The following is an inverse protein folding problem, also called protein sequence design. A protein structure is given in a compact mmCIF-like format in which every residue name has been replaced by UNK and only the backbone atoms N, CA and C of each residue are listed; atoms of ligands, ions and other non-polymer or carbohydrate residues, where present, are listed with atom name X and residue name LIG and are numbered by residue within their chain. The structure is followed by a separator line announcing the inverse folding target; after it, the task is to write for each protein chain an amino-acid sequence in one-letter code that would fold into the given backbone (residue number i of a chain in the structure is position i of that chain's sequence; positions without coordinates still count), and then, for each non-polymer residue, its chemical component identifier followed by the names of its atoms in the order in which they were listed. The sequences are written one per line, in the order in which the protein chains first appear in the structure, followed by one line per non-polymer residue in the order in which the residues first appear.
data_IF_425609644758
#
_entry.id   IF_425609644758
#
_cell.length_a   1.000
_cell.length_b   1.000
_cell.length_c   1.000
_cell.angle_alpha   90.00
_cell.angle_beta   90.00
_cell.angle_gamma   90.00
#
_symmetry.space_group_name_H-M   'P 1'
#
loop_
_entity.id
_entity.type
_entity.pdbx_description
1 polymer ?
#
# COMPACT_ATOMS: atom_id res chain seq x y z
N UNK A 1 -23.42 -9.25 4.93
CA UNK A 1 -22.81 -9.33 3.78
C UNK A 1 -21.01 -9.46 3.98
N UNK A 2 -20.59 -10.25 3.27
CA UNK A 2 -18.81 -10.66 3.64
C UNK A 2 -18.68 -9.30 2.93
N UNK A 3 -17.41 -8.43 3.99
CA UNK A 3 -16.91 -6.60 3.81
C UNK A 3 -15.79 -7.56 2.52
N UNK A 4 -15.86 -6.41 1.54
CA UNK A 4 -15.36 -5.97 0.40
C UNK A 4 -13.70 -5.12 0.55
N UNK A 5 -12.68 -5.43 0.10
CA UNK A 5 -11.27 -4.97 0.24
C UNK A 5 -11.11 -4.67 -1.11
N UNK A 6 -10.31 -3.41 -1.40
CA UNK A 6 -9.95 -3.08 -3.08
C UNK A 6 -8.36 -2.53 -2.94
N UNK A 7 -7.37 -3.61 -3.56
CA UNK A 7 -6.04 -3.64 -3.32
C UNK A 7 -5.66 -3.12 -4.69
N UNK A 8 -4.49 -1.62 -4.45
CA UNK A 8 -3.91 -1.44 -5.99
C UNK A 8 -2.52 -2.13 -5.90
N UNK A 9 -1.90 -2.53 -7.03
CA UNK A 9 -0.82 -3.38 -7.19
C UNK A 9 -0.70 -4.87 -6.24
N UNK A 10 -1.74 -5.88 -6.14
CA UNK A 10 -2.77 -6.77 -6.18
C UNK A 10 -1.61 -8.02 -6.29
N UNK A 11 -0.83 -7.92 -7.77
CA UNK A 11 -0.98 -9.35 -8.01
C UNK A 11 0.70 -9.87 -7.89
N UNK A 12 1.40 -8.99 -7.54
CA UNK A 12 2.92 -9.80 -6.86
C UNK A 12 3.23 -8.92 -5.39
N UNK A 13 4.38 -9.87 -4.74
CA UNK A 13 5.26 -9.28 -3.55
C UNK A 13 3.86 -8.79 -2.72
N UNK A 14 4.35 -7.62 -1.63
CA UNK A 14 3.44 -7.18 -0.76
C UNK A 14 2.31 -6.98 -1.38
N UNK A 15 1.59 -6.62 -2.43
CA UNK A 15 0.19 -7.00 -2.30
C UNK A 15 -0.26 -7.97 -2.58
N UNK A 16 -0.19 -8.95 -3.22
CA UNK A 16 -0.45 -10.03 -3.05
C UNK A 16 -0.32 -11.04 -1.45
N UNK A 17 0.63 -10.45 -0.74
CA UNK A 17 0.58 -11.20 0.20
C UNK A 17 -0.71 -9.95 1.19
N UNK A 18 -0.83 -9.07 0.69
CA UNK A 18 -2.14 -8.27 1.68
C UNK A 18 -3.56 -9.22 0.84
N UNK A 19 -3.13 -9.13 -0.02
CA UNK A 19 -4.45 -9.96 -0.79
C UNK A 19 -4.80 -11.58 -0.13
N UNK A 20 -3.62 -12.46 0.21
CA UNK A 20 -4.17 -13.48 0.83
C UNK A 20 -4.24 -13.11 2.15
N UNK A 21 -3.88 -12.17 2.71
CA UNK A 21 -4.54 -12.12 4.37
C UNK A 21 -6.10 -11.43 3.95
N UNK A 22 -6.33 -10.39 3.11
CA UNK A 22 -7.69 -10.42 3.25
C UNK A 22 -8.85 -11.56 2.89
N UNK A 23 -8.43 -12.50 2.11
CA UNK A 23 -8.89 -13.53 1.59
C UNK A 23 -8.84 -14.53 2.70
N UNK A 24 -8.03 -14.74 3.18
CA UNK A 24 -7.63 -15.61 4.49
C UNK A 24 -9.26 -15.39 5.81
N UNK A 25 -9.19 -14.11 6.30
CA UNK A 25 -10.38 -13.42 6.72
C UNK A 25 -11.61 -13.39 6.22
N UNK A 26 -11.83 -13.93 5.11
CA UNK A 26 -13.15 -13.83 4.42
C UNK A 26 -13.79 -12.69 3.86
N UNK A 27 -12.82 -11.85 3.31
CA UNK A 27 -13.35 -10.57 2.75
C UNK A 27 -13.18 -10.69 0.93
N UNK A 28 -14.74 -10.22 0.46
CA UNK A 28 -14.48 -10.08 -1.01
C UNK A 28 -13.18 -9.41 -1.67
N UNK A 29 -12.57 -9.93 -2.97
CA UNK A 29 -11.37 -9.13 -3.39
C UNK A 29 -11.33 -8.70 -4.83
N UNK A 30 -11.30 -6.93 -4.59
CA UNK A 30 -10.94 -6.39 -5.79
C UNK A 30 -9.46 -5.76 -5.76
N UNK A 31 -9.01 -6.44 -6.97
CA UNK A 31 -8.09 -6.59 -7.24
C UNK A 31 -6.95 -5.98 -8.42
N UNK A 32 -6.42 -4.67 -8.54
CA UNK A 32 -6.21 -3.51 -9.25
C UNK A 32 -4.28 -3.93 -9.64
N UNK A 33 -3.97 -4.17 -11.17
CA UNK A 33 -2.91 -4.37 -11.33
C UNK A 33 -3.02 -3.69 -12.94
N UNK A 34 -1.69 -3.68 -13.24
CA UNK A 34 -1.42 -2.70 -14.60
C UNK A 34 -1.71 -3.96 -15.86
N UNK A 35 -1.49 -4.94 -15.53
CA UNK A 35 -2.15 -5.84 -16.62
C UNK A 35 -3.59 -6.30 -15.73
N UNK A 36 -4.44 -6.56 -16.63
CA UNK A 36 -6.19 -7.03 -16.79
C UNK A 36 -5.72 -8.92 -16.90
N UNK A 37 -5.00 -9.06 -17.19
CA UNK A 37 -4.74 -10.63 -17.45
C UNK A 37 -4.12 -11.24 -16.12
N UNK A 38 -2.92 -10.59 -15.56
CA UNK A 38 -2.88 -10.92 -13.99
C UNK A 38 -3.60 -10.45 -12.85
N UNK A 39 -4.04 -9.52 -13.43
CA UNK A 39 -5.38 -9.34 -12.12
C UNK A 39 -6.32 -10.31 -12.38
N UNK A 40 -7.23 -10.54 -13.03
CA UNK A 40 -7.93 -11.67 -13.33
C UNK A 40 -6.89 -13.01 -12.43
N UNK A 41 -6.38 -13.29 -13.67
CA UNK A 41 -5.73 -14.43 -12.80
C UNK A 41 -5.62 -14.68 -12.08
N UNK A 42 -4.81 -13.98 -11.14
CA UNK A 42 -4.83 -13.74 -9.79
C UNK A 42 -6.38 -13.74 -8.59
N UNK A 43 -7.09 -12.72 -9.16
CA UNK A 43 -8.70 -13.08 -8.75
C UNK A 43 -9.29 -14.33 -9.06
N UNK A 44 -9.08 -15.16 -9.87
CA UNK A 44 -9.40 -16.87 -9.81
C UNK A 44 -8.66 -17.41 -9.08
N UNK A 45 -7.32 -17.46 -8.94
CA UNK A 45 -6.76 -18.42 -8.02
C UNK A 45 -7.08 -18.18 -6.29
N UNK A 46 -6.87 -16.77 -5.74
CA UNK A 46 -7.28 -16.41 -4.34
C UNK A 46 -9.16 -16.95 -4.46
N UNK A 47 -9.61 -16.66 -5.16
CA UNK A 47 -11.49 -17.01 -4.96
C UNK A 47 -11.11 -18.52 -4.87
N UNK A 48 -10.63 -19.50 -6.10
CA UNK A 48 -10.47 -21.29 -6.09
C UNK A 48 -9.69 -21.33 -4.17
N UNK A 49 -8.79 -20.40 -3.90
CA UNK A 49 -8.26 -20.97 -2.35
C UNK A 49 -8.85 -20.71 -1.65
N UNK A 50 -9.74 -19.74 -1.41
CA UNK A 50 -10.06 -19.17 -0.36
C UNK A 50 -11.68 -19.63 -0.04
N UNK A 51 -12.03 -19.45 -1.43
CA UNK A 51 -13.80 -19.38 -1.16
C UNK A 51 -14.61 -18.41 -1.13
N UNK A 52 -13.97 -17.43 -1.91
CA UNK A 52 -14.16 -15.69 -1.69
C UNK A 52 -14.51 -15.09 -3.10
N UNK A 53 -15.49 -14.19 -3.03
CA UNK A 53 -15.51 -13.51 -4.59
C UNK A 53 -14.22 -12.60 -4.29
N UNK A 54 -13.59 -13.08 -5.76
CA UNK A 54 -12.48 -12.21 -6.43
C UNK A 54 -12.93 -11.55 -7.67
N UNK A 55 -12.59 -10.09 -7.82
CA UNK A 55 -12.28 -9.77 -9.56
C UNK A 55 -11.19 -8.68 -9.54
N UNK A 56 -10.59 -9.19 -10.51
CA UNK A 56 -9.28 -8.44 -10.80
C UNK A 56 -9.76 -7.54 -12.32
N UNK A 57 -9.02 -6.28 -12.16
CA UNK A 57 -8.99 -5.25 -13.02
C UNK A 57 -7.89 -4.47 -13.45
N UNK A 58 -7.73 -4.14 -14.99
CA UNK A 58 -6.69 -3.41 -15.27
C UNK A 58 -6.50 -2.01 -15.00
N UNK A 59 -5.79 -1.34 -14.45
CA UNK A 59 -5.68 -0.06 -14.05
C UNK A 59 -4.55 0.82 -14.68
N UNK A 60 -5.62 1.62 -15.22
CA UNK A 60 -4.34 2.79 -15.84
C UNK A 60 -4.07 3.78 -14.98
N UNK A 61 -2.55 4.25 -14.51
CA UNK A 61 -2.29 5.19 -13.43
C UNK A 61 -2.51 6.45 -14.13
N UNK A 62 -3.16 7.11 -13.09
CA UNK A 62 -3.71 8.58 -12.80
C UNK A 62 -4.84 8.80 -14.23
N UNK A 63 -5.74 8.05 -14.47
CA UNK A 63 -6.96 8.57 -14.87
C UNK A 63 -8.17 8.06 -14.14
N UNK A 64 -8.97 9.24 -14.34
CA UNK A 64 -9.73 9.37 -13.68
C UNK A 64 -11.19 8.89 -13.78
N UNK A 65 -10.91 8.44 -15.59
CA UNK A 65 -12.35 8.04 -16.09
C UNK A 65 -12.17 6.44 -16.03
N UNK A 66 -11.35 5.79 -16.01
CA UNK A 66 -10.88 4.53 -15.56
C UNK A 66 -11.18 3.76 -14.38
N UNK A 67 -10.30 4.96 -12.87
CA UNK A 67 -10.74 5.06 -11.82
C UNK A 67 -12.33 4.65 -11.49
N UNK A 68 -12.96 5.63 -11.98
CA UNK A 68 -14.46 6.07 -11.96
C UNK A 68 -15.30 4.52 -12.37
N UNK A 69 -14.56 4.25 -13.58
CA UNK A 69 -15.80 2.93 -13.98
C UNK A 69 -15.37 1.37 -13.21
N UNK A 70 -14.08 1.49 -12.64
CA UNK A 70 -13.80 0.05 -11.69
C UNK A 70 -14.77 0.54 -10.66
N UNK A 71 -14.91 1.73 -9.85
CA UNK A 71 -16.03 1.59 -8.67
C UNK A 71 -17.51 1.56 -9.17
N UNK A 72 -17.76 1.95 -10.22
CA UNK A 72 -18.83 2.08 -10.76
C UNK A 72 -19.45 0.70 -10.91
N UNK A 73 -18.34 -0.14 -11.44
CA UNK A 73 -18.32 -1.41 -12.05
C UNK A 73 -18.53 -2.45 -10.71
N UNK A 74 -18.16 -2.06 -9.34
CA UNK A 74 -17.83 -2.67 -8.39
C UNK A 74 -19.18 -2.37 -7.51
N UNK A 75 -19.94 -1.57 -7.62
CA UNK A 75 -21.27 -0.94 -7.31
C UNK A 75 -22.54 -2.26 -8.11
N UNK A 76 -22.20 -1.73 -9.49
CA UNK A 76 -23.03 -2.88 -10.32
C UNK A 76 -23.18 -4.36 -10.05
N UNK A 77 -21.93 -4.50 -9.41
CA UNK A 77 -21.86 -6.51 -8.79
C UNK A 77 -22.64 -6.57 -7.87
N UNK A 78 -23.41 -4.57 -6.97
CA UNK A 78 -23.67 -5.42 -5.66
C UNK A 78 -22.92 -5.28 -4.60
N UNK A 79 -21.76 -4.95 -4.48
CA UNK A 79 -20.36 -4.81 -3.57
C UNK A 79 -20.73 -3.21 -3.29
N UNK A 80 -19.56 -3.01 -2.10
CA UNK A 80 -19.64 -1.73 -2.16
C UNK A 80 -17.90 -2.28 -1.13
N UNK A 81 -17.39 -1.00 -1.66
CA UNK A 81 -15.58 -1.29 -0.81
C UNK A 81 -15.70 -0.57 0.75
N UNK A 82 -15.59 -1.54 1.43
CA UNK A 82 -15.30 -1.17 3.43
C UNK A 82 -13.87 -0.84 3.02
N UNK A 83 -13.00 -1.50 2.47
CA UNK A 83 -11.78 -1.35 2.96
C UNK A 83 -10.57 -0.78 1.66
N UNK A 84 -10.03 0.17 1.32
CA UNK A 84 -9.55 0.84 0.24
C UNK A 84 -7.56 0.74 0.25
N UNK A 85 -7.06 -0.12 -0.20
CA UNK A 85 -5.61 -0.34 0.37
C UNK A 85 -4.82 0.11 -0.89
N UNK A 86 -3.78 0.99 -0.85
CA UNK A 86 -3.26 2.05 -1.84
C UNK A 86 -2.15 1.41 -1.72
N UNK A 87 -1.46 0.12 -2.18
CA UNK A 87 0.13 -0.24 -2.44
C UNK A 87 0.52 0.17 -3.55
N UNK A 88 -0.22 0.11 -4.80
CA UNK A 88 0.60 0.39 -5.70
C UNK A 88 1.80 1.75 -5.56
N UNK A 89 2.85 1.81 -5.71
CA UNK A 89 3.62 2.82 -6.43
C UNK A 89 4.87 2.56 -7.45
N UNK A 90 4.90 3.92 -7.96
CA UNK A 90 6.28 4.08 -8.65
C UNK A 90 7.47 4.80 -7.49
N UNK A 91 8.57 3.94 -7.65
CA UNK A 91 9.60 3.86 -7.04
C UNK A 91 10.35 5.02 -8.10
N UNK A 92 10.28 5.56 -8.93
CA UNK A 92 11.13 6.64 -9.81
C UNK A 92 12.56 5.79 -10.38
N UNK A 93 13.32 6.52 -10.96
CA UNK A 93 14.67 5.69 -11.36
C UNK A 93 15.48 6.43 -10.65
N UNK A 94 16.61 5.71 -10.09
CA UNK A 94 17.76 5.85 -9.32
C UNK A 94 19.15 6.78 -10.00
N UNK A 95 18.79 8.16 -9.91
CA UNK A 95 19.45 9.11 -10.82
C UNK A 95 20.17 10.04 -9.40
N UNK A 96 21.13 11.12 -10.00
CA UNK A 96 21.55 11.73 -9.31
C UNK A 96 20.28 13.21 -9.47
N UNK A 97 20.55 14.33 -8.32
CA UNK A 97 19.69 14.91 -8.35
C UNK A 97 19.36 16.23 -9.83
N UNK A 98 20.91 16.41 -10.39
CA UNK A 98 20.95 17.21 -11.70
C UNK A 98 20.45 16.66 -12.63
N UNK A 99 20.17 15.08 -13.21
CA UNK A 99 19.52 14.44 -13.84
C UNK A 99 18.12 13.90 -14.03
N UNK A 100 17.54 14.46 -12.42
CA UNK A 100 16.26 14.06 -12.59
C UNK A 100 15.12 15.22 -13.73
N UNK A 101 14.31 14.57 -14.56
CA UNK A 101 14.00 15.65 -15.29
C UNK A 101 12.24 15.76 -15.08
N UNK A 102 11.42 16.75 -15.33
CA UNK A 102 10.30 17.12 -14.45
C UNK A 102 9.36 16.20 -14.45
N UNK A 103 9.35 15.56 -15.88
CA UNK A 103 8.65 14.32 -16.46
C UNK A 103 8.49 13.25 -15.47
N UNK A 104 9.83 12.83 -15.15
CA UNK A 104 10.18 11.61 -14.22
C UNK A 104 9.87 12.23 -12.44
N UNK A 105 10.03 13.53 -12.32
CA UNK A 105 9.96 13.73 -11.00
C UNK A 105 8.00 13.64 -10.88
N UNK A 106 7.41 14.22 -11.89
CA UNK A 106 5.96 14.12 -11.99
C UNK A 106 5.23 13.20 -12.30
N UNK A 107 5.84 11.66 -12.87
CA UNK A 107 5.40 10.97 -13.14
C UNK A 107 5.32 9.78 -11.37
N UNK A 108 6.21 10.02 -10.86
CA UNK A 108 5.78 9.44 -9.70
C UNK A 108 5.10 10.40 -8.69
N UNK A 109 4.92 11.48 -8.88
CA UNK A 109 4.03 12.44 -7.99
C UNK A 109 2.76 11.68 -8.29
N UNK A 110 2.29 11.94 -9.68
CA UNK A 110 1.36 11.37 -10.46
C UNK A 110 0.71 9.60 -9.79
N UNK A 111 1.97 8.90 -9.90
CA UNK A 111 1.48 7.96 -8.82
C UNK A 111 0.70 7.88 -7.83
N UNK A 112 2.14 8.34 -6.63
CA UNK A 112 1.97 8.18 -5.46
C UNK A 112 1.14 9.30 -4.72
N UNK A 113 0.90 9.85 -5.28
CA UNK A 113 0.17 11.15 -4.50
C UNK A 113 -1.57 10.88 -5.45
N UNK A 114 -1.29 11.92 -6.58
CA UNK A 114 -2.67 12.44 -7.47
C UNK A 114 -3.75 11.70 -7.77
N UNK A 115 -2.81 10.11 -8.18
CA UNK A 115 -3.66 8.68 -8.65
C UNK A 115 -4.36 8.16 -6.96
N UNK A 116 -3.51 8.17 -5.95
CA UNK A 116 -4.00 7.60 -4.62
C UNK A 116 -5.02 8.88 -4.08
N UNK A 117 -5.31 9.92 -4.27
CA UNK A 117 -6.23 11.29 -4.36
C UNK A 117 -7.30 10.45 -4.64
N UNK A 118 -7.23 10.16 -5.97
CA UNK A 118 -8.38 10.18 -6.73
C UNK A 118 -9.29 8.57 -6.51
N UNK A 119 -8.02 7.80 -6.13
CA UNK A 119 -9.15 6.03 -5.65
C UNK A 119 -9.57 6.43 -4.40
N UNK A 120 -8.64 7.10 -3.37
CA UNK A 120 -9.80 7.51 -2.08
C UNK A 120 -10.76 7.95 -2.03
N UNK A 121 -10.90 9.29 -3.51
CA UNK A 121 -12.06 10.03 -3.27
C UNK A 121 -13.59 8.95 -4.16
N UNK A 122 -13.35 8.38 -4.79
CA UNK A 122 -14.22 6.99 -4.95
C UNK A 122 -14.61 6.46 -4.22
N UNK A 123 -13.49 5.67 -3.48
CA UNK A 123 -13.74 4.67 -2.57
C UNK A 123 -14.70 5.58 -1.25
N UNK A 124 -13.81 6.19 -1.03
CA UNK A 124 -14.71 7.24 0.23
C UNK A 124 -16.17 7.74 0.20
N UNK A 125 -17.08 7.95 -1.49
CA UNK A 125 -18.34 8.30 -1.74
C UNK A 125 -18.86 6.53 -1.69
N UNK A 126 -18.34 5.31 -2.06
CA UNK A 126 -19.28 4.53 -1.43
C UNK A 126 -18.95 4.26 -0.08
N UNK A 127 -18.58 4.04 0.46
CA UNK A 127 -17.85 4.29 2.48
C UNK A 127 -18.76 5.20 2.99
N UNK A 128 -18.79 6.77 2.09
CA UNK A 128 -20.25 7.20 2.98
C UNK A 128 -21.37 7.01 2.81
N UNK A 129 -21.72 6.04 1.37
CA UNK A 129 -23.12 5.52 1.63
C UNK A 129 -23.35 4.30 2.37
N UNK A 130 -22.73 3.91 2.86
CA UNK A 130 -22.62 2.32 3.21
C UNK A 130 -22.00 2.57 4.63
N UNK A 131 -21.91 3.53 5.28
CA UNK A 131 -21.59 4.26 6.72
C UNK A 131 -20.57 3.58 8.06
N UNK A 132 -19.10 3.87 6.89
CA UNK A 132 -18.04 3.94 7.35
C UNK A 132 -16.98 2.87 6.38
N UNK A 133 -16.17 2.95 6.35
CA UNK A 133 -14.73 2.07 5.84
C UNK A 133 -13.16 2.57 6.17
N UNK A 134 -12.84 1.90 5.45
CA UNK A 134 -10.69 2.30 5.98
C UNK A 134 -10.31 2.46 4.68
N UNK A 135 -9.62 3.61 4.67
CA UNK A 135 -8.63 4.07 3.88
C UNK A 135 -6.77 3.44 4.42
N UNK A 136 -6.23 2.85 3.88
CA UNK A 136 -4.66 2.18 4.03
C UNK A 136 -3.83 2.33 3.13
N UNK A 137 -2.74 3.58 3.71
CA UNK A 137 -1.58 3.61 2.75
C UNK A 137 -1.01 2.92 2.74
N UNK A 138 0.16 2.00 2.17
CA UNK A 138 1.01 1.55 2.29
C UNK A 138 2.14 2.42 1.33
N UNK A 139 2.75 2.84 2.54
CA UNK A 139 3.84 3.94 2.48
C UNK A 139 5.37 3.59 2.68
N UNK A 140 6.26 4.10 3.54
CA UNK A 140 7.51 3.66 3.38
C UNK A 140 8.44 4.72 4.29
N UNK A 141 9.14 4.04 4.95
CA UNK A 141 9.65 4.87 6.12
C UNK A 141 11.24 5.86 5.64
N UNK A 142 10.70 5.61 3.94
CA UNK A 142 11.50 6.79 3.33
C UNK A 142 10.96 7.98 3.47
N UNK A 143 9.86 8.16 4.17
CA UNK A 143 8.73 9.71 4.05
C UNK A 143 9.48 9.87 5.40
N UNK A 144 10.41 9.62 6.24
CA UNK A 144 11.44 10.10 7.31
C UNK A 144 12.71 9.85 7.05
N UNK A 145 13.28 8.82 6.19
CA UNK A 145 14.77 8.83 6.15
C UNK A 145 14.86 8.80 4.43
N UNK A 146 15.05 9.86 4.01
CA UNK A 146 15.30 9.62 2.60
C UNK A 146 16.37 8.66 2.08
N UNK A 147 16.06 8.10 1.11
CA UNK A 147 17.43 7.52 -0.03
C UNK A 147 18.29 7.97 -0.99
N UNK A 148 19.55 8.30 -0.81
CA UNK A 148 20.20 8.85 -2.11
C UNK A 148 19.52 8.32 -3.40
N UNK A 149 20.08 9.14 -4.23
CA UNK A 149 19.12 9.69 -5.40
C UNK A 149 17.72 8.53 -5.93
N UNK A 150 16.65 9.19 -4.91
CA UNK A 150 15.35 8.47 -5.06
C UNK A 150 14.63 10.07 -4.49
N UNK A 151 14.61 11.33 -4.76
CA UNK A 151 14.26 12.28 -4.69
C UNK A 151 12.75 12.59 -5.08
N UNK A 152 12.40 11.85 -6.07
CA UNK A 152 10.91 12.33 -6.14
C UNK A 152 9.86 11.07 -5.44
N UNK A 153 11.00 10.39 -5.08
CA UNK A 153 9.97 8.88 -4.11
C UNK A 153 9.79 9.41 -2.74
N UNK A 154 11.00 10.16 -2.16
CA UNK A 154 11.05 10.32 -0.83
C UNK A 154 10.39 11.52 -0.58
N UNK A 155 9.78 12.36 -1.58
CA UNK A 155 9.15 13.58 -1.22
C UNK A 155 7.82 13.11 -1.98
N UNK A 156 7.38 11.94 -2.45
CA UNK A 156 6.03 11.49 -2.62
C UNK A 156 5.34 11.06 -1.18
N UNK A 157 6.53 10.01 -0.53
CA UNK A 157 6.01 9.33 0.19
C UNK A 157 5.72 10.16 1.58
N UNK A 158 6.88 11.28 1.61
CA UNK A 158 6.81 12.40 2.69
C UNK A 158 5.01 13.08 2.47
N UNK A 159 5.11 13.29 1.49
CA UNK A 159 3.93 14.21 1.01
C UNK A 159 2.29 13.22 1.12
N UNK A 160 2.13 11.97 0.81
CA UNK A 160 1.55 11.11 1.23
C UNK A 160 0.98 10.86 2.65
N UNK A 161 1.74 10.80 3.46
CA UNK A 161 1.64 11.06 4.61
C UNK A 161 0.86 12.29 5.42
N UNK A 162 1.08 13.61 4.60
CA UNK A 162 0.27 14.75 4.93
C UNK A 162 -1.16 14.60 4.04
N UNK A 163 -1.50 13.69 3.08
CA UNK A 163 -2.18 13.38 2.37
C UNK A 163 -2.92 12.89 3.31
N UNK A 164 -2.95 11.59 3.75
CA UNK A 164 -3.35 10.70 4.95
C UNK A 164 -3.73 11.53 5.95
N UNK A 165 -3.03 12.46 6.58
CA UNK A 165 -3.49 13.14 7.83
C UNK A 165 -4.77 14.09 7.10
N UNK A 166 -4.98 14.53 6.34
CA UNK A 166 -6.03 15.61 6.15
C UNK A 166 -7.07 14.48 5.69
N UNK A 167 -7.04 13.46 4.74
CA UNK A 167 -8.26 12.82 4.63
C UNK A 167 -9.05 12.11 5.61
N UNK A 168 -7.75 11.72 6.97
CA UNK A 168 -8.39 11.45 8.28
C UNK A 168 -9.19 12.51 8.74
N UNK A 169 -9.00 13.77 8.91
CA UNK A 169 -9.61 14.63 9.44
C UNK A 169 -10.95 14.93 8.53
N UNK A 170 -10.77 15.23 7.01
CA UNK A 170 -12.03 15.26 6.50
C UNK A 170 -13.03 14.25 6.44
N UNK A 171 -12.80 12.64 6.63
CA UNK A 171 -13.63 12.03 6.66
C UNK A 171 -14.46 11.06 7.36
N UNK A 172 -13.17 11.44 8.89
CA UNK A 172 -13.83 10.72 10.05
C UNK A 172 -15.40 11.06 10.46
N UNK A 173 -15.83 12.25 10.07
CA UNK A 173 -17.28 12.50 10.24
C UNK A 173 -18.05 11.44 9.40
N UNK A 174 -17.74 10.62 8.29
CA UNK A 174 -18.59 9.71 7.89
C UNK A 174 -18.00 8.65 8.27
N UNK A 175 -17.20 8.34 9.15
CA UNK A 175 -16.95 6.50 10.10
C UNK A 175 -15.85 6.29 9.13
N UNK A 176 -15.07 6.96 8.13
CA UNK A 176 -13.99 6.44 7.74
C UNK A 176 -12.95 6.87 7.94
N UNK A 177 -12.01 5.60 8.66
CA UNK A 177 -10.87 5.67 9.27
C UNK A 177 -9.51 5.97 7.64
N UNK A 178 -8.39 6.89 8.03
CA UNK A 178 -7.63 6.50 7.24
C UNK A 178 -6.10 6.63 8.05
N UNK A 179 -5.24 5.58 7.40
CA UNK A 179 -4.23 5.23 8.36
C UNK A 179 -2.89 5.07 7.12
N UNK A 180 -1.85 4.79 7.94
CA UNK A 180 -0.50 4.51 7.12
C UNK A 180 0.31 3.23 7.80
N UNK A 181 0.90 2.43 6.67
CA UNK A 181 2.00 1.42 7.23
C UNK A 181 2.64 1.78 6.51
N UNK A 182 4.34 1.47 7.06
CA UNK A 182 5.77 2.44 6.89
C UNK A 182 6.64 1.27 6.84
N UNK A 183 6.47 0.13 6.10
CA UNK A 183 7.50 -0.59 5.59
C UNK A 183 9.18 -0.01 5.80
N UNK A 184 9.95 -0.05 6.14
CA UNK A 184 11.41 -0.15 5.85
C UNK A 184 11.80 -1.36 4.78
N UNK A 185 12.48 -2.48 4.39
CA UNK A 185 13.46 -2.95 3.64
C UNK A 185 12.38 -3.92 3.81
N UNK A 186 11.49 -4.94 2.61
CA UNK A 186 10.90 -6.09 2.55
C UNK A 186 11.70 -7.33 1.72
N UNK A 187 10.85 -8.24 2.08
CA UNK A 187 12.17 -9.57 1.36
C UNK A 187 11.16 -9.44 0.19
N UNK A 188 11.84 -9.31 -1.51
CA UNK A 188 11.06 -9.60 -2.40
C UNK A 188 12.15 -9.89 -3.37
N UNK A 189 11.90 -10.86 -4.37
CA UNK A 189 12.16 -11.47 -5.35
C UNK A 189 13.74 -10.35 -5.94
N UNK A 190 13.48 -9.19 -5.73
CA UNK A 190 14.94 -8.23 -6.09
C UNK A 190 16.10 -9.09 -5.54
N UNK A 191 16.08 -9.60 -4.46
CA UNK A 191 16.68 -10.01 -3.45
C UNK A 191 16.99 -11.51 -3.76
N UNK A 192 16.46 -12.13 -4.11
CA UNK A 192 16.95 -13.73 -4.20
C UNK A 192 18.05 -14.17 -4.45
N UNK A 193 18.86 -12.93 -5.54
CA UNK A 193 20.28 -13.35 -5.47
C UNK A 193 21.40 -12.57 -4.85
N UNK A 194 21.18 -11.65 -3.78
CA UNK A 194 21.88 -10.77 -3.16
C UNK A 194 21.37 -10.71 -1.47
N UNK A 195 20.74 -11.60 -1.50
CA UNK A 195 19.97 -11.77 0.02
C UNK A 195 20.54 -11.09 1.47
N UNK A 196 21.60 -12.40 1.40
CA UNK A 196 22.57 -12.40 2.23
C UNK A 196 23.69 -11.22 2.77
N UNK A 197 23.84 -10.89 1.37
CA UNK A 197 24.94 -9.80 1.20
C UNK A 197 24.46 -8.43 1.65
N UNK A 198 22.62 -8.06 1.74
CA UNK A 198 21.68 -6.94 2.12
C UNK A 198 21.60 -7.34 3.51
N UNK A 199 21.22 -8.52 3.50
CA UNK A 199 20.96 -8.87 5.36
C UNK A 199 22.29 -8.90 6.09
N UNK A 200 23.56 -8.97 5.77
CA UNK A 200 24.52 -8.71 6.28
C UNK A 200 25.24 -6.97 6.87
N UNK A 201 24.52 -6.35 5.40
CA UNK A 201 24.67 -4.79 5.66
C UNK A 201 23.71 -4.03 6.05
N UNK A 202 22.42 -4.42 6.26
CA UNK A 202 21.21 -3.86 6.84
C UNK A 202 21.44 -4.40 8.77
N UNK A 203 21.72 -5.57 8.79
CA UNK A 203 21.96 -6.14 10.35
C UNK A 203 22.22 -5.23 11.53
N UNK A 204 23.41 -4.22 10.75
CA UNK A 204 23.69 -3.43 12.18
C UNK A 204 22.96 -2.35 11.74
N UNK A 205 22.13 -2.03 11.02
CA UNK A 205 20.69 -1.09 10.99
C UNK A 205 19.55 -1.70 11.50
N UNK A 206 19.15 -2.60 11.34
CA UNK A 206 18.09 -2.99 11.92
C UNK A 206 18.05 -3.82 13.36
N UNK A 207 17.68 -3.45 14.41
CA UNK A 207 17.71 -3.92 15.55
C UNK A 207 16.70 -5.55 15.66
N UNK A 208 16.26 -5.68 15.05
CA UNK A 208 15.51 -7.00 15.10
C UNK A 208 16.36 -8.16 14.27
N UNK A 209 17.57 -7.38 13.35
CA UNK A 209 18.59 -8.15 13.05
C UNK A 209 17.95 -8.80 11.65
N UNK A 210 16.85 -8.56 11.01
CA UNK A 210 16.35 -9.55 9.52
C UNK A 210 15.47 -7.88 9.19
N UNK A 211 14.78 -8.25 8.13
CA UNK A 211 14.05 -7.50 7.14
C UNK A 211 12.16 -8.04 6.95
N UNK A 212 11.48 -7.44 7.22
CA UNK A 212 10.16 -7.35 7.29
C UNK A 212 9.83 -8.47 5.90
N UNK A 213 9.24 -9.80 6.00
CA UNK A 213 8.56 -10.37 4.73
C UNK A 213 7.36 -9.79 4.75
N UNK A 214 6.55 -10.20 3.46
CA UNK A 214 5.11 -9.82 3.38
C UNK A 214 4.10 -10.23 4.09
N UNK A 215 4.32 -11.29 5.22
CA UNK A 215 3.41 -11.26 6.07
C UNK A 215 2.85 -10.12 7.16
N UNK A 216 4.12 -9.84 7.78
CA UNK A 216 4.58 -8.91 8.56
C UNK A 216 3.96 -7.67 7.75
N UNK A 217 3.99 -6.90 6.56
CA UNK A 217 3.33 -5.83 6.47
C UNK A 217 1.62 -5.61 6.02
N UNK A 218 1.26 -7.10 5.12
CA UNK A 218 -0.09 -7.43 5.81
C UNK A 218 -0.82 -7.86 6.58
N UNK A 219 -0.20 -8.37 8.10
CA UNK A 219 -0.62 -8.20 9.04
C UNK A 219 -0.92 -6.71 9.80
N UNK A 220 0.22 -5.59 9.51
CA UNK A 220 -0.21 -4.80 9.72
C UNK A 220 -1.29 -3.87 8.60
N UNK A 221 -1.25 -4.10 7.51
CA UNK A 221 -2.48 -3.45 6.59
C UNK A 221 -3.64 -3.64 7.31
N UNK A 222 -3.70 -5.43 7.29
CA UNK A 222 -5.09 -5.59 7.99
C UNK A 222 -5.51 -5.51 9.16
N UNK A 223 -4.67 -5.00 10.33
CA UNK A 223 -4.94 -4.33 11.47
C UNK A 223 -5.87 -2.73 11.37
N UNK A 224 -5.39 -2.26 10.16
CA UNK A 224 -5.90 -0.99 9.82
C UNK A 224 -6.77 -1.13 9.10
N UNK A 225 -7.03 -2.18 8.02
CA UNK A 225 -8.40 -2.27 7.17
C UNK A 225 -8.87 -3.13 7.91
N UNK A 226 -9.08 -3.15 9.27
CA UNK A 226 -10.09 -4.27 9.86
C UNK A 226 -10.81 -3.15 11.02
N UNK A 227 -11.99 -4.29 11.55
CA UNK A 227 -12.62 -3.98 12.54
C UNK A 227 -11.57 -3.78 13.94
N UNK A 228 -10.73 -4.34 14.05
CA UNK A 228 -9.56 -4.24 14.95
C UNK A 228 -8.89 -3.18 15.27
N UNK A 229 -9.48 -1.85 14.38
CA UNK A 229 -8.99 -0.56 14.57
C UNK A 229 -10.11 0.56 14.44
N UNK A 230 -11.11 0.30 14.90
CA UNK A 230 -12.12 1.23 15.20
C UNK A 230 -11.86 2.48 15.85
N UNK A 231 -11.14 3.03 16.52
CA UNK A 231 -10.92 4.23 17.35
C UNK A 231 -9.46 4.61 16.40
N UNK A 232 -8.76 4.54 15.68
CA UNK A 232 -7.39 4.24 14.55
C UNK A 232 -7.65 4.98 13.41
N UNK A 233 -7.59 6.80 13.84
CA UNK A 233 -7.42 7.17 12.30
C UNK A 233 -6.47 8.40 12.23
N UNK A 234 -5.46 8.84 11.31
CA UNK A 234 -4.51 9.53 11.04
C UNK A 234 -3.10 9.31 11.78
N UNK A 235 -3.07 7.22 11.99
CA UNK A 235 -2.10 6.98 12.68
C UNK A 235 -0.98 6.19 11.47
N UNK A 236 0.25 6.19 12.20
CA UNK A 236 0.95 5.78 10.90
C UNK A 236 1.77 4.02 12.00
N UNK A 237 1.88 3.24 11.28
CA UNK A 237 2.41 1.98 11.84
C UNK A 237 3.89 1.98 11.21
N UNK A 238 5.32 1.47 11.68
CA UNK A 238 5.99 1.19 11.23
C UNK A 238 6.62 -0.01 11.52
N UNK A 239 7.03 -0.32 9.97
CA UNK A 239 6.96 -1.91 9.56
C UNK A 239 9.01 -2.12 9.25
N UNK A 240 9.54 -1.83 10.49
CA UNK A 240 10.86 -1.97 9.83
C UNK A 240 12.04 -2.47 10.29
N UNK A 241 11.93 -3.39 11.67
CA UNK A 241 12.52 -3.90 12.34
C UNK A 241 13.37 -2.67 13.42
N UNK A 242 13.01 -1.70 13.13
CA UNK A 242 13.23 -0.72 14.13
C UNK A 242 14.38 -0.10 13.79
N UNK A 243 14.71 0.35 12.01
CA UNK A 243 15.55 0.76 11.60
C UNK A 243 15.48 1.86 11.56
N UNK A 244 14.32 2.63 11.48
CA UNK A 244 13.63 4.33 11.52
C UNK A 244 14.12 4.76 12.66
N UNK A 245 14.26 4.07 13.72
CA UNK A 245 14.55 4.78 15.17
C UNK A 245 16.35 4.73 15.62
N UNK A 246 16.86 4.06 14.66
CA UNK A 246 18.70 3.67 15.13
C UNK A 246 19.44 4.52 14.34
N UNK A 247 19.89 5.69 15.31
CA UNK A 247 20.71 6.44 14.60
C UNK A 247 21.90 6.34 14.68
N UNK A 248 22.71 5.07 14.89
CA UNK A 248 24.42 4.78 14.78
C UNK A 248 24.03 2.88 14.16
N UNK A 249 25.05 2.41 13.64
CA UNK A 249 25.12 0.98 13.33
C UNK A 249 25.35 0.47 14.94
N UNK A 250 24.40 -0.56 15.00
CA UNK A 250 24.73 -1.74 16.13
C UNK A 250 25.99 -1.96 15.91
N UNK A 251 26.79 -1.69 16.84
CA UNK A 251 28.44 -2.39 16.96
C UNK A 251 28.40 -3.35 17.78
N UNK A 252 28.64 -4.72 17.65
CA UNK A 252 28.79 -5.77 18.44
C UNK A 252 30.23 -5.91 19.36
N UNK A 253 29.01 -5.62 20.56
CA UNK A 253 30.29 -5.22 21.73
C UNK A 253 31.88 -6.54 21.84
N UNK A 254 32.75 -6.10 21.35
CA UNK A 254 33.65 -6.85 21.43
C UNK A 254 33.92 -7.76 22.25
#
# INVERSE_FOLDING_TARGET
MSKSVFITGATVNTGLGIAEKFAKEGYNLFLGSRSTENAEKTAIELSEKYGVFAKGYGMRIFDEENTKEIFDDIKSLGYSIDCLVLNAANLGIRQQFFDVSIEEFMAVINTNISWNFMLSREAAKQMKENGGGSIVFVNSNTAYRAIPDRIAYSASKSGALGMMRALALDLGKYNIRVNAVLPGMIKTDRWENNYNDCKNALSNYTPLGDIADFEDIANAVWYFGSDNSKNTTGAELTVDGGNMIQLYPIVSAQ
#
